data_IF_039151053013
#
_entry.id   IF_039151053013
#
_cell.length_a   1.000
_cell.length_b   1.000
_cell.length_c   1.000
_cell.angle_alpha   90.00
_cell.angle_beta   90.00
_cell.angle_gamma   90.00
#
_symmetry.space_group_name_H-M   'P 1'
#
loop_
_entity.id
_entity.type
_entity.pdbx_description
1 polymer ?
#
# COMPACT_ATOMS: atom_id res chain seq x y z
N UNK A 1 -8.84 -26.28 -8.11
CA UNK A 1 -9.41 -25.65 -7.07
C UNK A 1 -10.67 -25.51 -7.72
N UNK A 2 -11.70 -26.11 -7.53
CA UNK A 2 -12.92 -25.67 -8.15
C UNK A 2 -13.16 -24.39 -8.43
N UNK A 3 -14.01 -23.65 -9.60
CA UNK A 3 -14.68 -22.54 -9.91
C UNK A 3 -15.40 -21.64 -8.72
N UNK A 4 -15.61 -22.92 -7.55
CA UNK A 4 -16.69 -22.49 -6.96
C UNK A 4 -15.90 -21.65 -5.28
N UNK A 5 -14.54 -22.00 -5.58
CA UNK A 5 -13.94 -21.99 -4.35
C UNK A 5 -14.04 -21.02 -3.60
N UNK A 6 -13.89 -20.60 -2.82
CA UNK A 6 -13.58 -19.06 -1.80
C UNK A 6 -12.92 -18.94 -0.37
N UNK A 7 -12.48 -18.23 -0.45
CA UNK A 7 -11.45 -17.94 0.70
C UNK A 7 -11.74 -18.99 2.15
N UNK A 8 -13.26 -18.89 2.30
CA UNK A 8 -13.69 -20.17 3.42
C UNK A 8 -13.38 -21.30 3.33
N UNK A 9 -13.79 -21.93 1.96
CA UNK A 9 -14.03 -23.46 1.70
C UNK A 9 -12.10 -23.58 1.16
N UNK A 10 -11.19 -22.82 0.92
CA UNK A 10 -10.36 -23.39 0.50
C UNK A 10 -8.90 -22.18 0.95
N UNK A 11 -9.46 -21.99 2.84
CA UNK A 11 -8.16 -20.66 2.81
C UNK A 11 -6.41 -21.02 2.76
N UNK A 12 -6.30 -22.98 2.53
CA UNK A 12 -5.17 -22.89 2.61
C UNK A 12 -4.76 -22.98 1.17
N UNK A 13 -5.16 -22.46 0.06
CA UNK A 13 -5.03 -22.83 -1.68
C UNK A 13 -4.84 -21.48 -1.47
N UNK A 14 -5.71 -20.81 -1.00
CA UNK A 14 -5.43 -19.11 -1.40
C UNK A 14 -4.85 -18.55 -0.38
N UNK A 15 -4.09 -18.88 0.58
CA UNK A 15 -2.72 -18.81 0.97
C UNK A 15 -1.61 -18.91 0.29
N UNK A 16 -1.30 -20.23 -0.52
CA UNK A 16 -0.58 -20.65 -1.64
C UNK A 16 -0.32 -19.64 -2.33
N UNK A 17 -1.88 -19.30 -3.01
CA UNK A 17 -2.09 -18.10 -4.69
C UNK A 17 -1.62 -16.76 -4.59
N UNK A 18 -2.20 -16.69 -2.75
CA UNK A 18 -1.29 -15.04 -2.80
C UNK A 18 -0.12 -15.28 -2.67
N UNK A 19 0.77 -15.64 -1.54
CA UNK A 19 1.79 -16.19 -1.46
C UNK A 19 3.23 -16.41 -3.13
N UNK A 20 1.96 -16.80 -3.58
CA UNK A 20 2.69 -16.94 -5.15
C UNK A 20 2.83 -15.78 -6.16
N UNK A 21 1.64 -15.10 -6.05
CA UNK A 21 1.01 -13.70 -6.61
C UNK A 21 2.00 -13.13 -6.43
N UNK A 22 2.29 -12.37 -4.98
CA UNK A 22 3.30 -11.55 -4.55
C UNK A 22 4.98 -11.81 -4.54
N UNK A 23 4.71 -13.28 -4.70
CA UNK A 23 6.54 -13.64 -4.57
C UNK A 23 6.94 -13.10 -5.77
N UNK A 24 6.03 -13.54 -7.20
CA UNK A 24 6.37 -12.82 -8.63
C UNK A 24 6.14 -11.44 -8.53
N UNK A 25 5.25 -10.85 -8.16
CA UNK A 25 5.56 -8.90 -8.01
C UNK A 25 6.73 -8.78 -7.61
N UNK A 26 6.87 -8.91 -6.66
CA UNK A 26 8.60 -8.80 -6.06
C UNK A 26 9.81 -9.35 -6.90
N UNK A 27 9.73 -10.15 -7.37
CA UNK A 27 10.53 -11.04 -8.07
C UNK A 27 11.10 -12.14 -6.85
N UNK A 28 10.70 -12.84 -5.86
CA UNK A 28 11.07 -13.69 -4.81
C UNK A 28 11.26 -14.75 -5.79
N UNK A 29 12.35 -15.15 -5.68
CA UNK A 29 13.15 -16.84 -5.72
C UNK A 29 12.40 -18.56 -5.20
N UNK A 30 12.67 -19.45 -5.61
CA UNK A 30 11.99 -20.53 -5.13
C UNK A 30 12.13 -21.11 -3.54
N UNK A 31 13.16 -20.22 -3.03
CA UNK A 31 14.20 -19.90 -1.69
C UNK A 31 12.77 -19.91 -0.99
N UNK A 32 12.63 -18.38 -1.33
CA UNK A 32 11.53 -17.78 -0.30
C UNK A 32 10.21 -18.42 -0.49
N UNK A 33 9.77 -19.02 -1.55
CA UNK A 33 8.52 -20.08 -1.65
C UNK A 33 8.42 -20.77 -1.31
N UNK A 34 9.80 -21.92 -0.97
CA UNK A 34 9.65 -22.61 -0.48
C UNK A 34 9.37 -22.63 1.40
N UNK A 35 10.32 -21.34 1.71
CA UNK A 35 9.89 -21.20 3.21
C UNK A 35 8.40 -20.72 3.54
N UNK A 36 7.87 -19.94 2.94
CA UNK A 36 6.54 -19.36 3.11
C UNK A 36 5.28 -20.56 3.05
N UNK A 37 5.42 -20.85 2.12
CA UNK A 37 4.44 -22.59 1.73
C UNK A 37 4.55 -24.11 2.78
N UNK A 38 5.93 -23.93 2.98
CA UNK A 38 6.51 -24.99 3.50
C UNK A 38 6.31 -26.41 2.95
N UNK A 39 7.53 -26.11 1.37
CA UNK A 39 7.07 -26.96 1.09
C UNK A 39 8.71 -27.41 0.36
N UNK A 40 9.13 -28.49 -0.78
CA UNK A 40 10.16 -29.11 -1.19
C UNK A 40 10.32 -28.04 -2.33
N UNK A 41 11.75 -27.20 -2.45
CA UNK A 41 12.34 -26.31 -3.44
C UNK A 41 11.66 -26.63 -4.56
N UNK A 42 11.77 -28.11 -5.45
CA UNK A 42 11.46 -28.47 -6.88
C UNK A 42 9.81 -28.07 -6.37
N UNK A 43 9.19 -28.46 -5.58
CA UNK A 43 7.68 -28.15 -5.69
C UNK A 43 7.49 -26.18 -5.80
N UNK A 44 8.23 -25.68 -5.21
CA UNK A 44 8.62 -24.47 -5.33
C UNK A 44 8.66 -23.67 -6.62
N UNK A 45 9.39 -24.30 -7.08
CA UNK A 45 9.76 -24.26 -8.38
C UNK A 45 8.72 -24.24 -9.32
N UNK A 46 8.65 -25.64 -9.51
CA UNK A 46 7.19 -26.09 -9.98
C UNK A 46 5.75 -25.03 -10.22
N UNK A 47 5.65 -24.28 -8.86
CA UNK A 47 4.30 -23.22 -8.39
C UNK A 47 4.93 -22.21 -9.58
N UNK A 48 6.46 -21.87 -9.61
CA UNK A 48 6.35 -20.47 -9.69
C UNK A 48 6.51 -20.63 -11.47
N UNK A 49 6.52 -21.39 -12.24
CA UNK A 49 6.79 -21.79 -13.30
C UNK A 49 4.94 -21.76 -13.85
N UNK A 50 4.40 -22.89 -13.26
CA UNK A 50 2.46 -23.04 -13.30
C UNK A 50 2.31 -21.37 -13.42
N UNK A 51 2.78 -20.75 -12.12
CA UNK A 51 1.86 -19.24 -12.40
C UNK A 51 2.23 -18.22 -13.21
N UNK A 52 3.41 -18.36 -14.02
CA UNK A 52 3.62 -17.57 -15.44
C UNK A 52 3.19 -18.15 -16.10
N UNK A 53 3.36 -19.63 -16.26
CA UNK A 53 1.90 -19.85 -17.61
C UNK A 53 0.81 -19.65 -17.38
N UNK A 54 0.16 -19.67 -16.33
CA UNK A 54 -0.80 -19.30 -16.37
C UNK A 54 -1.42 -17.96 -15.99
N UNK A 55 -0.42 -17.18 -16.00
CA UNK A 55 -0.99 -15.52 -16.35
C UNK A 55 0.50 -15.22 -16.76
N UNK A 56 0.73 -15.64 -17.95
CA UNK A 56 1.73 -15.50 -19.47
C UNK A 56 1.27 -13.74 -19.61
N UNK A 57 0.13 -13.29 -19.94
CA UNK A 57 -0.02 -11.89 -20.28
C UNK A 57 0.69 -11.00 -19.67
N UNK A 58 0.14 -11.13 -17.78
CA UNK A 58 1.10 -10.59 -16.97
C UNK A 58 2.63 -10.65 -17.31
N UNK A 59 3.25 -11.74 -16.86
CA UNK A 59 4.73 -12.17 -17.17
C UNK A 59 5.16 -11.43 -18.78
N UNK A 60 4.51 -11.50 -19.60
CA UNK A 60 4.82 -10.20 -21.16
C UNK A 60 5.01 -9.34 -20.70
N UNK A 61 4.04 -8.52 -19.91
CA UNK A 61 3.39 -7.28 -20.11
C UNK A 61 4.31 -6.73 -19.28
N UNK A 62 4.70 -7.34 -17.97
CA UNK A 62 5.50 -6.59 -16.87
C UNK A 62 7.29 -6.84 -17.45
N UNK A 63 7.43 -7.86 -17.86
CA UNK A 63 8.65 -7.60 -18.55
C UNK A 63 9.12 -6.96 -19.95
N UNK A 64 8.04 -6.29 -20.89
CA UNK A 64 7.98 -5.36 -21.42
C UNK A 64 8.38 -3.73 -20.71
N UNK A 65 7.79 -3.73 -19.95
CA UNK A 65 7.62 -2.47 -18.92
C UNK A 65 9.24 -2.47 -18.77
N UNK A 66 9.64 -3.51 -18.27
CA UNK A 66 11.29 -3.51 -17.37
C UNK A 66 12.45 -3.33 -18.63
N UNK A 67 11.97 -3.80 -19.98
CA UNK A 67 12.80 -3.82 -20.92
C UNK A 67 12.86 -2.16 -21.50
N UNK A 68 11.68 -1.35 -21.32
CA UNK A 68 11.02 -0.39 -21.76
C UNK A 68 12.17 0.95 -20.73
N UNK A 69 12.01 0.39 -19.81
CA UNK A 69 12.40 1.15 -18.79
C UNK A 69 13.78 1.39 -18.83
N UNK A 70 14.33 0.01 -19.08
CA UNK A 70 16.02 0.25 -19.71
C UNK A 70 16.25 1.00 -20.73
N UNK A 71 15.53 1.09 -21.67
CA UNK A 71 15.52 1.45 -23.14
C UNK A 71 15.72 3.28 -22.60
N UNK A 72 14.53 3.63 -21.97
CA UNK A 72 13.94 5.23 -21.84
C UNK A 72 14.82 5.96 -20.44
N UNK A 73 15.70 4.98 -19.66
CA UNK A 73 15.76 5.11 -18.26
C UNK A 73 15.04 5.64 -17.11
N UNK A 74 13.66 5.19 -17.39
CA UNK A 74 12.67 5.76 -16.83
C UNK A 74 11.50 4.88 -16.96
N UNK A 75 10.74 4.55 -16.01
CA UNK A 75 9.23 4.04 -15.94
C UNK A 75 8.18 5.54 -15.54
N UNK A 76 6.70 5.01 -16.27
CA UNK A 76 6.06 6.10 -16.35
C UNK A 76 4.59 5.72 -16.02
N UNK A 77 4.25 6.63 -15.38
CA UNK A 77 2.66 5.98 -14.89
C UNK A 77 1.52 6.73 -15.76
N UNK A 78 0.66 6.45 -16.07
CA UNK A 78 -0.81 6.84 -16.65
C UNK A 78 -0.99 8.42 -16.35
N UNK A 79 -0.93 9.22 -15.49
CA UNK A 79 -0.84 10.55 -15.00
C UNK A 79 0.51 11.07 -14.83
N UNK A 80 1.69 9.91 -15.47
CA UNK A 80 2.74 10.90 -15.64
C UNK A 80 4.25 11.26 -14.39
N UNK A 81 3.18 10.27 -13.47
CA UNK A 81 4.82 9.63 -12.24
C UNK A 81 5.59 9.08 -13.04
N UNK A 82 7.01 9.72 -12.56
CA UNK A 82 7.64 8.91 -13.42
C UNK A 82 8.96 8.44 -12.04
N UNK A 83 9.65 7.35 -12.65
CA UNK A 83 10.55 6.82 -11.74
C UNK A 83 11.74 6.65 -12.60
N UNK A 84 12.66 7.58 -12.01
CA UNK A 84 14.27 6.91 -12.89
C UNK A 84 15.24 6.13 -12.46
N UNK A 85 15.59 5.31 -13.54
CA UNK A 85 16.73 4.36 -13.15
C UNK A 85 17.77 5.10 -13.01
N UNK A 86 18.50 5.18 -11.91
CA UNK A 86 19.46 5.67 -11.16
C UNK A 86 20.91 4.94 -11.69
N UNK A 87 21.47 5.40 -12.53
CA UNK A 87 22.38 4.93 -13.12
C UNK A 87 23.37 3.79 -12.90
N UNK A 88 23.23 2.81 -12.14
CA UNK A 88 23.46 1.73 -11.56
C UNK A 88 22.68 0.52 -12.54
N UNK A 89 21.89 0.64 -13.02
CA UNK A 89 21.69 -0.35 -14.23
C UNK A 89 22.73 -1.02 -14.58
N UNK A 90 23.71 -1.73 -14.29
CA UNK A 90 24.06 -2.95 -14.48
C UNK A 90 23.78 -3.71 -15.37
N UNK A 91 23.98 -3.78 -16.57
CA UNK A 91 23.68 -4.57 -17.20
C UNK A 91 24.45 -6.05 -17.16
N UNK A 92 23.98 -6.94 -16.75
CA UNK A 92 25.07 -8.21 -15.97
C UNK A 92 25.50 -8.95 -17.66
N UNK A 93 26.41 -9.49 -17.59
CA UNK A 93 28.04 -10.53 -18.43
C UNK A 93 26.51 -10.88 -19.41
N UNK A 94 25.49 -11.21 -19.48
CA UNK A 94 24.37 -12.06 -19.86
C UNK A 94 22.81 -10.98 -20.55
N UNK A 95 23.24 -9.70 -20.61
CA UNK A 95 22.53 -9.00 -21.07
C UNK A 95 21.05 -8.79 -20.13
N UNK A 96 21.18 -8.90 -19.18
CA UNK A 96 19.96 -9.04 -17.94
C UNK A 96 20.26 -7.59 -16.99
N UNK A 97 19.34 -7.15 -16.52
CA UNK A 97 19.38 -6.35 -15.87
C UNK A 97 19.12 -6.68 -14.30
N UNK A 98 20.49 -7.24 -13.32
CA UNK A 98 20.58 -7.50 -12.60
C UNK A 98 20.15 -7.52 -11.46
N UNK A 99 20.26 -5.64 -11.06
CA UNK A 99 20.15 -5.41 -9.68
C UNK A 99 18.56 -4.50 -9.35
N UNK A 100 18.23 -4.03 -10.22
CA UNK A 100 17.06 -3.06 -10.50
C UNK A 100 15.98 -3.66 -10.75
N UNK A 101 15.96 -5.21 -11.54
CA UNK A 101 14.81 -5.80 -11.82
C UNK A 101 13.81 -6.06 -10.96
N UNK A 102 13.90 -6.49 -9.85
CA UNK A 102 13.16 -6.87 -8.49
C UNK A 102 12.30 -5.42 -8.33
N UNK A 103 12.67 -4.28 -8.29
CA UNK A 103 12.79 -3.09 -7.40
C UNK A 103 11.56 -2.75 -8.93
N UNK A 104 11.54 -2.77 -9.91
CA UNK A 104 10.87 -2.33 -10.85
C UNK A 104 9.29 -3.22 -11.23
N UNK A 105 9.15 -4.79 -10.74
CA UNK A 105 8.49 -5.70 -11.08
C UNK A 105 7.26 -5.48 -10.68
N UNK A 106 7.46 -4.97 -9.24
CA UNK A 106 6.06 -4.53 -8.76
C UNK A 106 5.69 -2.33 -8.96
N UNK A 107 6.64 -1.92 -9.30
CA UNK A 107 6.81 -0.56 -9.54
C UNK A 107 4.82 -0.25 -10.15
N UNK A 108 5.34 -0.59 -11.24
CA UNK A 108 3.96 -0.17 -12.09
C UNK A 108 2.71 -0.17 -11.77
N UNK A 109 2.23 -1.58 -10.49
CA UNK A 109 1.05 -2.00 -9.81
C UNK A 109 1.18 -1.13 -8.60
N UNK A 110 2.19 -0.91 -7.81
CA UNK A 110 1.81 0.29 -6.84
C UNK A 110 1.39 1.31 -6.98
N UNK A 111 2.30 2.03 -7.79
CA UNK A 111 2.37 3.25 -8.61
C UNK A 111 0.84 3.61 -9.18
N UNK A 112 0.26 2.59 -9.66
CA UNK A 112 -1.24 3.17 -10.75
C UNK A 112 -2.06 2.91 -9.50
N UNK A 113 -2.17 1.71 -8.27
CA UNK A 113 -2.72 1.78 -7.14
C UNK A 113 -2.93 2.95 -6.16
N UNK A 114 -1.34 3.64 -5.77
CA UNK A 114 -1.28 5.00 -5.33
C UNK A 114 -1.95 6.27 -6.22
N UNK A 115 -2.23 6.13 -7.56
CA UNK A 115 -2.67 7.38 -8.52
C UNK A 115 -4.40 6.57 -8.18
N UNK A 116 -5.00 5.64 -8.40
CA UNK A 116 -6.25 5.29 -7.93
C UNK A 116 -6.35 5.95 -6.48
N UNK A 117 -5.78 5.77 -5.84
CA UNK A 117 -6.49 6.35 -4.00
C UNK A 117 -6.03 8.00 -4.56
N UNK A 118 -5.26 8.40 -4.61
CA UNK A 118 -5.26 10.07 -4.70
C UNK A 118 -6.48 10.58 -5.24
N UNK A 119 -7.19 9.63 -6.63
CA UNK A 119 -8.05 10.47 -7.31
C UNK A 119 -9.06 10.22 -6.64
N UNK A 120 -9.48 8.86 -6.24
CA UNK A 120 -10.71 8.47 -5.46
C UNK A 120 -10.67 9.19 -4.02
N UNK A 121 -9.54 9.98 -3.07
CA UNK A 121 -9.86 10.54 -2.23
C UNK A 121 -10.05 11.75 -3.04
N UNK A 122 -9.47 13.01 -3.79
CA UNK A 122 -10.00 13.85 -4.32
C UNK A 122 -11.39 13.87 -4.81
N UNK A 123 -11.85 12.80 -5.39
CA UNK A 123 -13.84 12.95 -5.83
C UNK A 123 -14.44 12.59 -4.67
N UNK A 124 -14.05 11.82 -3.63
CA UNK A 124 -14.85 11.62 -2.53
C UNK A 124 -14.56 13.13 -1.09
N UNK A 125 -13.45 13.79 -1.52
CA UNK A 125 -13.54 15.20 -0.92
C UNK A 125 -14.76 16.44 -1.73
N UNK A 126 -14.31 15.99 -3.24
CA UNK A 126 -15.04 17.42 -3.79
C UNK A 126 -16.70 16.93 -4.15
N UNK A 127 -17.18 15.82 -3.59
CA UNK A 127 -18.74 15.14 -3.01
C UNK A 127 -18.73 14.96 -1.15
N UNK A 128 -17.82 16.10 -0.42
CA UNK A 128 -18.14 16.31 1.10
C UNK A 128 -18.10 14.97 1.26
N UNK A 129 -17.42 13.71 1.46
CA UNK A 129 -17.41 12.85 2.37
C UNK A 129 -15.94 13.19 3.17
N UNK A 130 -16.69 12.71 4.45
CA UNK A 130 -15.82 13.02 6.05
C UNK A 130 -14.51 12.16 6.01
N UNK A 131 -13.24 11.83 4.70
CA UNK A 131 -12.31 10.87 4.79
C UNK A 131 -10.97 11.35 6.21
N UNK A 132 -11.20 10.45 7.17
CA UNK A 132 -10.34 10.80 8.44
C UNK A 132 -9.27 9.96 8.02
N UNK A 133 -8.99 9.03 7.35
CA UNK A 133 -7.52 8.38 7.16
C UNK A 133 -7.47 7.71 5.50
N UNK A 134 -6.38 7.51 5.62
CA UNK A 134 -5.44 6.74 4.38
C UNK A 134 -5.24 5.12 5.12
N UNK A 135 -5.41 4.16 4.83
CA UNK A 135 -4.71 3.42 6.07
C UNK A 135 -4.85 1.68 4.97
N UNK A 136 -3.20 1.98 4.10
CA UNK A 136 -2.93 1.45 3.21
C UNK A 136 -4.04 1.38 1.10
N UNK A 137 -4.72 0.66 1.17
CA UNK A 137 -5.24 0.45 0.32
C UNK A 137 -6.58 0.80 0.38
N UNK A 138 -7.47 1.68 1.46
CA UNK A 138 -8.10 1.89 2.15
C UNK A 138 -8.66 3.30 2.44
N UNK A 139 -9.73 3.84 2.70
CA UNK A 139 -10.65 5.31 3.37
C UNK A 139 -10.98 5.18 4.54
N UNK A 140 -11.07 5.48 5.80
CA UNK A 140 -11.85 5.22 6.72
C UNK A 140 -12.78 6.40 6.34
N UNK A 141 -14.10 6.48 6.12
CA UNK A 141 -14.78 7.62 5.91
C UNK A 141 -15.79 7.84 6.82
N UNK A 142 -16.29 8.48 7.64
CA UNK A 142 -17.23 8.87 8.82
C UNK A 142 -18.76 9.24 7.66
N UNK A 143 -19.84 8.50 8.02
CA UNK A 143 -20.86 8.66 7.38
C UNK A 143 -22.18 8.78 8.45
N UNK A 144 -23.34 9.75 8.51
CA UNK A 144 -24.09 9.98 9.62
C UNK A 144 -25.09 8.51 9.43
N UNK A 145 -25.52 8.45 10.28
CA UNK A 145 -26.26 7.08 10.29
C UNK A 145 -27.14 7.27 9.35
N UNK A 146 -28.36 8.21 9.42
CA UNK A 146 -29.89 8.52 8.75
C UNK A 146 -29.37 7.91 6.88
N UNK A 147 -27.92 8.46 6.67
CA UNK A 147 -27.91 8.55 5.26
C UNK A 147 -27.05 7.66 5.28
N UNK A 148 -26.72 6.32 6.01
CA UNK A 148 -25.66 5.52 5.48
C UNK A 148 -25.61 4.38 4.59
N UNK A 149 -26.57 3.96 4.30
CA UNK A 149 -26.88 3.12 2.77
C UNK A 149 -26.43 3.88 2.00
N UNK A 150 -27.21 4.93 1.29
CA UNK A 150 -26.82 5.79 0.11
C UNK A 150 -25.83 6.00 0.20
N UNK A 151 -24.87 7.20 1.07
CA UNK A 151 -23.34 7.43 0.95
C UNK A 151 -22.59 6.54 0.67
N UNK A 152 -23.04 5.17 1.50
CA UNK A 152 -21.74 3.88 1.36
C UNK A 152 -21.80 3.92 -0.35
N UNK A 153 -22.77 3.50 -0.75
CA UNK A 153 -23.15 3.31 -2.04
C UNK A 153 -22.69 4.29 -3.24
N UNK A 154 -22.93 5.39 -2.54
CA UNK A 154 -21.83 6.46 -3.46
C UNK A 154 -20.50 6.38 -3.24
N UNK A 155 -19.79 6.35 -2.10
CA UNK A 155 -18.76 6.42 -2.35
C UNK A 155 -17.88 5.55 -2.84
N UNK A 156 -18.19 4.30 -3.09
CA UNK A 156 -17.95 3.03 -3.63
C UNK A 156 -17.90 3.44 -5.03
N UNK A 157 -19.07 3.91 -5.43
CA UNK A 157 -18.93 4.10 -6.86
C UNK A 157 -17.79 5.50 -7.42
N UNK A 158 -17.54 6.28 -6.64
CA UNK A 158 -16.77 7.32 -6.49
C UNK A 158 -15.76 6.92 -6.50
N UNK A 159 -14.90 5.97 -5.97
CA UNK A 159 -14.16 5.18 -5.87
C UNK A 159 -13.31 4.03 -7.71
N UNK A 160 -14.67 3.63 -7.52
CA UNK A 160 -15.01 2.88 -8.83
C UNK A 160 -14.56 3.55 -9.94
N UNK A 161 -15.28 4.82 -10.55
CA UNK A 161 -15.34 6.08 -11.67
C UNK A 161 -13.59 6.39 -11.22
N UNK A 162 -12.90 6.46 -10.03
CA UNK A 162 -11.52 6.94 -9.74
C UNK A 162 -10.75 6.01 -10.51
N UNK A 163 -11.08 4.89 -10.36
CA UNK A 163 -10.00 3.71 -10.93
C UNK A 163 -10.64 3.62 -12.31
N UNK A 164 -11.17 3.44 -12.44
CA UNK A 164 -11.88 3.43 -13.92
C UNK A 164 -10.98 4.36 -14.67
N UNK A 165 -10.39 5.81 -14.55
CA UNK A 165 -9.27 6.55 -14.97
C UNK A 165 -7.99 5.76 -15.41
N UNK A 166 -8.35 5.26 -14.49
CA UNK A 166 -6.55 5.06 -13.80
C UNK A 166 -6.10 3.43 -14.86
N UNK A 167 -6.92 2.37 -14.05
CA UNK A 167 -6.55 1.18 -14.47
C UNK A 167 -7.61 0.22 -14.67
N UNK A 168 -8.96 0.98 -14.73
CA UNK A 168 -10.06 0.17 -15.49
C UNK A 168 -11.10 -0.21 -14.62
N UNK A 169 -11.74 -1.49 -14.75
CA UNK A 169 -13.06 -1.75 -14.07
C UNK A 169 -12.32 -2.47 -12.91
N UNK A 170 -12.59 -2.28 -11.49
CA UNK A 170 -12.30 -2.37 -10.14
C UNK A 170 -13.38 -2.94 -9.25
N UNK A 171 -13.23 -3.59 -8.30
CA UNK A 171 -14.07 -3.85 -6.88
C UNK A 171 -13.67 -3.32 -6.06
N UNK A 172 -14.46 -2.57 -5.45
CA UNK A 172 -14.33 -1.75 -4.09
C UNK A 172 -15.78 -2.59 -2.94
N UNK A 173 -14.64 -3.19 -2.17
CA UNK A 173 -15.64 -3.80 -0.39
C UNK A 173 -15.51 -2.53 0.20
N UNK A 174 -16.60 -2.71 1.51
CA UNK A 174 -16.60 -2.23 2.43
C UNK A 174 -16.93 -2.67 4.04
N UNK A 175 -15.94 -2.40 4.30
CA UNK A 175 -16.09 -3.04 5.84
C UNK A 175 -16.76 -2.03 7.19
N UNK A 176 -18.28 -2.33 7.88
CA UNK A 176 -18.54 -1.69 8.33
C UNK A 176 -18.16 -1.44 9.77
N UNK A 177 -17.52 -0.83 10.47
CA UNK A 177 -17.22 -0.09 11.81
C UNK A 177 -18.19 0.78 12.77
N UNK A 178 -18.75 -0.43 13.64
CA UNK A 178 -19.84 0.62 14.59
C UNK A 178 -19.01 1.33 15.81
N UNK A 179 -18.91 1.97 16.43
CA UNK A 179 -18.07 2.71 17.24
C UNK A 179 -16.78 3.30 17.04
N UNK A 180 -15.64 3.53 18.04
CA UNK A 180 -14.44 3.35 17.09
C UNK A 180 -13.62 2.75 16.18
N UNK A 181 -12.51 3.41 15.67
CA UNK A 181 -11.73 2.40 14.44
C UNK A 181 -11.09 1.50 15.23
N UNK A 182 -11.45 0.34 15.60
CA UNK A 182 -10.33 -0.67 15.80
C UNK A 182 -10.61 -1.91 15.65
N UNK A 183 -9.58 -2.74 15.25
CA UNK A 183 -9.09 -4.33 14.85
C UNK A 183 -10.04 -5.04 15.74
N UNK A 184 -9.80 -5.32 17.21
CA UNK A 184 -10.52 -5.84 17.92
C UNK A 184 -10.29 -5.07 19.56
N UNK A 185 -10.75 -5.46 20.78
CA UNK A 185 -10.62 -4.90 21.41
C UNK A 185 -9.52 -4.86 22.61
N UNK A 186 -8.45 -5.93 22.12
CA UNK A 186 -6.88 -6.06 23.28
C UNK A 186 -6.54 -5.18 22.49
N UNK A 187 -6.28 -4.33 20.90
CA UNK A 187 -5.79 -3.99 20.15
C UNK A 187 -6.42 -2.15 20.72
N UNK A 188 -7.56 -1.98 20.82
CA UNK A 188 -8.16 -0.82 21.53
C UNK A 188 -7.32 -0.59 22.78
N UNK A 189 -7.69 -1.23 23.30
CA UNK A 189 -7.24 -1.27 24.78
C UNK A 189 -5.28 -0.79 24.32
N UNK A 190 -4.33 -1.33 24.03
CA UNK A 190 -3.06 -1.26 23.68
C UNK A 190 -3.26 0.32 22.90
N UNK A 191 -3.70 0.97 21.82
CA UNK A 191 -4.55 1.99 21.14
C UNK A 191 -4.43 3.28 22.52
N UNK A 192 -5.45 3.50 23.54
CA UNK A 192 -5.81 4.40 24.53
C UNK A 192 -4.54 4.10 24.89
N UNK A 193 -3.67 3.05 25.75
CA UNK A 193 -2.90 3.29 26.66
C UNK A 193 -1.79 4.10 25.87
N UNK A 194 -1.11 3.92 24.76
CA UNK A 194 -0.16 4.61 24.34
C UNK A 194 -0.72 6.01 24.54
N UNK A 195 -2.10 6.10 23.02
CA UNK A 195 -2.72 7.47 23.26
C UNK A 195 -2.76 8.39 24.69
N UNK A 196 -2.69 7.72 25.70
CA UNK A 196 -2.64 8.62 26.36
C UNK A 196 -1.30 9.09 26.92
N UNK A 197 -0.19 7.79 26.92
CA UNK A 197 1.06 8.31 26.82
C UNK A 197 1.56 9.26 26.40
N UNK A 198 1.00 8.91 24.85
CA UNK A 198 1.91 10.48 24.37
C UNK A 198 1.18 11.58 24.18
N UNK A 199 -0.25 11.47 25.01
CA UNK A 199 -0.89 13.25 25.30
C UNK A 199 -0.34 13.82 26.56
N UNK A 200 0.11 13.04 27.24
CA UNK A 200 0.53 12.98 28.63
C UNK A 200 1.91 13.52 28.31
N UNK A 201 3.09 12.91 27.60
CA UNK A 201 3.96 13.70 26.97
C UNK A 201 4.09 14.47 26.86
N UNK A 202 3.36 15.06 25.88
CA UNK A 202 2.76 16.38 25.10
C UNK A 202 2.78 17.04 25.87
N UNK A 203 1.87 16.81 27.01
CA UNK A 203 2.01 17.74 27.82
C UNK A 203 3.09 18.16 28.74
N UNK A 204 3.73 17.24 29.25
CA UNK A 204 5.03 17.47 29.77
C UNK A 204 5.90 18.04 29.34
N UNK A 205 6.45 17.95 27.93
CA UNK A 205 7.45 19.02 26.98
C UNK A 205 6.72 20.45 27.11
N UNK A 206 5.53 20.73 26.85
CA UNK A 206 4.87 21.83 26.54
C UNK A 206 5.06 22.80 27.91
N UNK A 207 5.16 22.14 29.12
CA UNK A 207 5.54 22.43 30.13
C UNK A 207 6.47 23.17 30.29
N UNK A 208 7.48 21.68 30.10
CA UNK A 208 9.09 22.21 30.50
C UNK A 208 9.56 23.36 29.44
N UNK A 209 9.00 23.00 28.26
CA UNK A 209 9.46 24.20 27.47
C UNK A 209 8.84 25.79 27.25
N UNK A 210 7.79 25.84 28.13
CA UNK A 210 7.60 26.80 29.12
C UNK A 210 8.41 27.48 29.93
N UNK A 211 8.71 26.54 30.89
CA UNK A 211 9.80 26.95 31.76
C UNK A 211 11.04 27.38 31.30
N UNK A 212 11.40 26.91 30.19
CA UNK A 212 12.95 27.37 29.91
C UNK A 212 12.65 28.49 29.14
N UNK A 213 11.33 29.27 28.11
CA UNK A 213 11.32 30.09 27.95
C UNK A 213 11.83 30.89 28.91
N UNK A 214 10.68 30.85 30.36
CA UNK A 214 10.25 31.85 31.26
C UNK A 214 11.61 32.02 31.93
N UNK A 215 12.33 30.93 31.75
CA UNK A 215 14.16 31.29 32.66
C UNK A 215 15.12 32.01 31.83
N UNK A 216 14.95 31.97 30.58
CA UNK A 216 15.64 33.02 29.45
C UNK A 216 14.97 34.64 29.22
N UNK A 217 14.17 34.49 29.66
CA UNK A 217 13.12 35.98 29.55
C UNK A 217 14.00 36.56 30.91
N UNK A 218 13.93 36.28 32.02
CA UNK A 218 14.31 36.19 33.09
C UNK A 218 15.78 37.18 33.28
N UNK A 219 16.29 36.66 32.42
CA UNK A 219 18.10 36.71 32.41
C UNK A 219 18.41 38.25 32.19
N UNK A 220 18.99 38.95 33.01
CA UNK A 220 19.52 40.83 32.25
C UNK A 220 20.31 40.85 31.05
N UNK A 221 19.71 41.34 29.84
CA UNK A 221 20.54 41.67 28.95
C UNK A 221 22.03 41.69 29.32
N UNK A 222 23.00 41.20 29.20
CA UNK A 222 24.14 41.72 29.30
C UNK A 222 24.77 43.05 28.43
N UNK A 223 24.69 44.36 29.09
CA UNK A 223 25.67 45.69 29.19
C UNK A 223 26.06 45.54 28.02
N UNK A 224 26.21 45.42 26.21
CA UNK A 224 27.36 45.89 25.69
C UNK A 224 28.35 47.08 25.84
N UNK A 225 29.54 47.01 26.48
CA UNK A 225 30.50 47.89 26.92
C UNK A 225 30.99 48.30 25.49
#
# INVERSE_FOLDING_TARGET
VPDYATQESHPRERQICKTLFLAQGYGAGPGYVKSQIGCSKIRAQHYLRLFKRTYRTYDNWINNQIKLAAINGKMTTRFGWQRYLSGRAKIGKNGKLKSIKNSLLNWPIQSHGSEVLRMALIELNNNHFEVNAMVHDAFLISIPIPEFNERLEEAKKIMVQAAEKVVGAIRVGAKIIKGNFTQDPETQKDFDEIFNEIRNYKTYTDVASQRTYAEEVSQPTPKRL
#
